data_IF_702750726817
#
_entry.id   IF_702750726817
#
_cell.length_a   1.000
_cell.length_b   1.000
_cell.length_c   1.000
_cell.angle_alpha   90.00
_cell.angle_beta   90.00
_cell.angle_gamma   90.00
#
_symmetry.space_group_name_H-M   'P 1'
#
loop_
_entity.id
_entity.type
_entity.pdbx_description
1 polymer ?
#
# COMPACT_ATOMS: atom_id res chain seq x y z
N UNK A 1 -7.61 -4.09 -12.08
CA UNK A 1 -6.18 -3.93 -12.20
C UNK A 1 -5.25 -4.35 -13.75
N UNK A 2 -4.43 -3.82 -14.27
CA UNK A 2 -3.66 -3.59 -15.21
C UNK A 2 -2.14 -3.31 -15.68
N UNK A 3 -1.95 -2.20 -14.79
CA UNK A 3 -0.55 -1.86 -14.55
C UNK A 3 0.00 -1.91 -12.59
N UNK A 4 0.68 -2.18 -12.39
CA UNK A 4 1.38 -2.43 -11.41
C UNK A 4 2.93 -1.60 -10.88
N UNK A 5 3.05 -0.30 -10.39
CA UNK A 5 4.46 -0.02 -10.17
C UNK A 5 5.57 -0.40 -8.87
N UNK A 6 6.56 -1.40 -8.99
CA UNK A 6 7.47 -1.66 -7.90
C UNK A 6 8.41 -0.33 -7.84
N UNK A 7 8.49 0.90 -6.80
CA UNK A 7 9.90 0.85 -6.53
C UNK A 7 10.50 0.30 -6.22
N UNK A 8 11.90 0.49 -6.52
CA UNK A 8 13.24 -0.33 -5.69
C UNK A 8 14.25 0.08 -5.57
N UNK A 9 14.95 0.14 -4.67
CA UNK A 9 16.73 0.43 -4.26
C UNK A 9 17.46 -0.87 -4.16
N UNK A 10 16.89 -1.46 -4.79
CA UNK A 10 17.70 -3.11 -4.99
C UNK A 10 17.73 -3.37 -3.40
N UNK A 11 17.83 -2.99 -2.42
CA UNK A 11 17.11 -3.50 -1.08
C UNK A 11 16.83 -4.86 -0.76
N UNK A 12 16.98 -5.82 -0.37
CA UNK A 12 16.59 -7.34 0.30
C UNK A 12 14.78 -7.10 -0.24
N UNK A 13 14.59 -5.95 1.20
CA UNK A 13 13.13 -5.40 1.28
C UNK A 13 12.15 -5.47 0.05
N UNK A 14 12.87 -4.53 -0.78
CA UNK A 14 12.53 -4.19 -2.22
C UNK A 14 12.27 -4.98 -3.31
N UNK A 15 13.37 -6.10 -2.86
CA UNK A 15 13.43 -7.33 -3.75
C UNK A 15 12.20 -8.13 -3.47
N UNK A 16 11.91 -8.04 -2.14
CA UNK A 16 10.75 -8.94 -1.63
C UNK A 16 9.63 -8.38 -2.17
N UNK A 17 9.23 -7.14 -2.37
CA UNK A 17 8.10 -6.03 -2.87
C UNK A 17 7.85 -6.65 -4.36
N UNK A 18 9.22 -7.18 -5.32
CA UNK A 18 9.35 -7.11 -6.57
C UNK A 18 8.84 -8.40 -6.82
N UNK A 19 9.25 -9.21 -5.59
CA UNK A 19 8.50 -10.91 -6.04
C UNK A 19 7.29 -10.78 -6.03
N UNK A 20 6.28 -10.55 -5.12
CA UNK A 20 5.15 -10.17 -4.51
C UNK A 20 4.50 -9.62 -5.91
N UNK A 21 5.02 -8.69 -6.47
CA UNK A 21 4.49 -7.92 -7.55
C UNK A 21 4.69 -8.66 -9.08
N UNK A 22 5.18 -9.13 -9.07
CA UNK A 22 5.57 -10.01 -10.23
C UNK A 22 4.75 -11.56 -9.84
N UNK A 23 4.53 -11.84 -8.95
CA UNK A 23 3.29 -13.38 -8.62
C UNK A 23 2.19 -12.11 -8.95
N UNK A 24 1.54 -11.19 -8.32
CA UNK A 24 0.38 -10.69 -9.09
C UNK A 24 0.27 -10.18 -10.21
N UNK A 25 1.13 -9.86 -11.36
CA UNK A 25 1.53 -9.41 -12.23
C UNK A 25 1.32 -10.76 -13.12
N UNK A 26 1.72 -11.79 -12.77
CA UNK A 26 1.25 -13.06 -13.13
C UNK A 26 0.11 -13.49 -13.33
N UNK A 27 -0.96 -13.44 -12.00
CA UNK A 27 -2.17 -14.02 -11.51
C UNK A 27 -3.31 -13.18 -12.71
N UNK A 28 -2.70 -11.70 -12.59
CA UNK A 28 -3.96 -10.59 -13.03
C UNK A 28 -3.57 -10.25 -14.33
N UNK A 29 -2.32 -10.95 -15.21
CA UNK A 29 -2.40 -10.14 -17.03
C UNK A 29 -1.95 -9.08 -16.75
N UNK A 30 -1.25 -8.35 -15.50
CA UNK A 30 -1.04 -7.20 -15.81
C UNK A 30 0.71 -6.62 -16.14
N UNK A 31 0.64 -5.76 -16.26
CA UNK A 31 1.97 -4.96 -16.63
C UNK A 31 2.54 -4.71 -15.33
N UNK A 32 3.93 -5.06 -15.04
CA UNK A 32 4.65 -4.46 -14.23
C UNK A 32 6.03 -3.53 -14.43
N UNK A 33 5.97 -2.12 -14.02
CA UNK A 33 6.81 -1.18 -13.81
C UNK A 33 7.67 -1.13 -12.62
N UNK A 34 8.95 -1.80 -13.16
CA UNK A 34 10.14 -1.33 -11.79
C UNK A 34 10.35 -0.57 -11.99
N UNK A 35 10.67 0.28 -10.75
CA UNK A 35 11.05 1.80 -10.91
C UNK A 35 12.17 2.09 -10.30
N UNK A 36 13.20 2.61 -10.54
CA UNK A 36 14.46 2.75 -9.73
C UNK A 36 14.85 4.78 -9.63
N UNK A 37 14.59 5.25 -8.92
CA UNK A 37 14.93 6.63 -8.26
C UNK A 37 16.03 6.66 -8.06
N UNK A 38 17.21 7.74 -9.08
CA UNK A 38 18.66 7.98 -8.77
C UNK A 38 18.51 9.16 -7.94
N UNK A 39 18.60 9.51 -6.28
CA UNK A 39 18.71 10.83 -5.76
C UNK A 39 20.14 11.35 -6.18
N UNK A 40 20.53 12.09 -7.43
CA UNK A 40 21.71 12.82 -7.89
C UNK A 40 21.25 14.36 -7.09
N UNK A 41 22.44 14.66 -6.31
CA UNK A 41 22.85 15.46 -5.72
C UNK A 41 22.85 16.77 -6.92
N UNK A 42 22.44 17.67 -6.93
CA UNK A 42 22.25 18.78 -7.83
C UNK A 42 23.34 20.12 -7.05
N UNK A 43 24.44 19.65 -8.01
CA UNK A 43 25.44 20.36 -7.43
C UNK A 43 25.62 22.21 -8.09
N UNK A 44 25.75 23.24 -7.56
CA UNK A 44 25.25 24.38 -7.71
C UNK A 44 25.90 24.39 -9.36
N UNK A 45 25.27 24.93 -9.93
CA UNK A 45 25.82 25.28 -11.71
C UNK A 45 27.14 26.06 -11.88
N UNK A 46 27.42 26.89 -10.83
CA UNK A 46 28.24 27.97 -11.10
C UNK A 46 29.80 27.47 -11.57
N UNK A 47 30.14 25.96 -11.03
CA UNK A 47 31.58 25.85 -11.12
C UNK A 47 31.66 24.86 -12.43
N UNK A 48 32.31 25.56 -13.38
CA UNK A 48 32.67 24.79 -14.60
C UNK A 48 33.46 23.69 -14.83
N UNK A 49 34.28 23.19 -13.41
CA UNK A 49 35.16 22.13 -13.25
C UNK A 49 34.15 21.05 -12.52
N UNK A 50 32.80 21.22 -12.16
CA UNK A 50 31.96 20.07 -11.29
C UNK A 50 31.96 19.81 -12.62
N UNK A 51 31.31 20.35 -13.54
CA UNK A 51 30.74 19.30 -14.90
C UNK A 51 31.05 18.15 -15.13
N UNK A 52 32.31 18.05 -15.91
CA UNK A 52 33.34 16.85 -16.12
C UNK A 52 33.00 15.67 -14.98
N UNK A 53 33.22 15.51 -14.05
CA UNK A 53 33.33 14.84 -12.55
C UNK A 53 31.87 14.37 -12.46
N UNK A 54 30.94 15.30 -12.53
CA UNK A 54 29.78 14.97 -12.15
C UNK A 54 29.25 13.80 -13.47
N UNK A 55 29.89 14.42 -14.75
CA UNK A 55 28.92 13.74 -15.88
C UNK A 55 29.78 12.54 -15.31
N UNK A 56 30.66 12.06 -15.64
CA UNK A 56 31.24 10.97 -15.32
C UNK A 56 30.96 10.04 -14.26
N UNK A 57 30.88 10.47 -13.14
CA UNK A 57 29.87 9.86 -11.65
C UNK A 57 28.66 9.43 -12.61
N UNK A 58 27.88 10.34 -12.69
CA UNK A 58 26.33 9.90 -13.46
C UNK A 58 26.43 8.78 -14.49
N UNK A 59 27.61 8.94 -15.08
CA UNK A 59 27.57 7.81 -16.01
C UNK A 59 27.96 6.15 -15.30
N UNK A 60 28.73 6.45 -14.51
CA UNK A 60 29.31 5.72 -13.52
C UNK A 60 28.00 4.51 -12.82
N UNK A 61 27.13 5.43 -12.10
CA UNK A 61 25.92 5.55 -11.48
C UNK A 61 24.65 4.79 -12.71
N UNK A 62 24.76 5.32 -13.32
CA UNK A 62 23.55 4.54 -14.48
C UNK A 62 24.45 3.24 -14.78
N UNK A 63 25.43 2.78 -15.28
CA UNK A 63 25.72 1.43 -15.73
C UNK A 63 25.97 0.70 -14.38
N UNK A 64 26.02 0.98 -13.35
CA UNK A 64 26.05 0.23 -11.80
C UNK A 64 24.33 0.22 -11.95
N UNK A 65 23.82 1.02 -11.94
CA UNK A 65 21.86 0.10 -11.92
C UNK A 65 21.80 -0.57 -13.07
N UNK A 66 21.97 -0.35 -14.39
CA UNK A 66 21.60 -1.22 -15.76
C UNK A 66 22.17 -2.51 -15.04
N UNK A 67 23.51 -2.69 -14.31
CA UNK A 67 24.07 -3.88 -14.03
C UNK A 67 22.81 -4.62 -12.99
N UNK A 68 22.53 -3.39 -11.66
CA UNK A 68 21.27 -4.22 -11.19
C UNK A 68 19.93 -4.73 -11.74
N UNK A 69 19.33 -3.67 -12.75
CA UNK A 69 18.52 -3.68 -13.09
C UNK A 69 18.85 -5.74 -14.16
N UNK A 70 19.75 -5.29 -14.63
CA UNK A 70 20.31 -7.18 -15.55
C UNK A 70 20.15 -8.03 -14.62
N UNK A 71 20.68 -7.78 -13.37
CA UNK A 71 20.97 -9.14 -12.53
C UNK A 71 19.10 -9.19 -11.89
N UNK A 72 18.04 -8.30 -11.39
CA UNK A 72 16.92 -8.40 -11.23
C UNK A 72 16.35 -9.07 -12.02
N UNK A 73 16.17 -8.80 -13.69
CA UNK A 73 15.39 -9.24 -14.98
C UNK A 73 15.82 -10.84 -15.09
N UNK A 74 16.80 -10.86 -14.59
CA UNK A 74 17.22 -12.94 -14.52
C UNK A 74 16.73 -13.83 -13.04
N UNK A 75 16.01 -13.23 -12.34
CA UNK A 75 15.43 -13.69 -11.35
C UNK A 75 14.30 -14.58 -11.80
N UNK A 76 13.92 -15.59 -11.10
CA UNK A 76 12.57 -16.57 -11.89
C UNK A 76 11.57 -16.00 -11.36
N UNK A 77 11.47 -15.82 -10.62
CA UNK A 77 9.77 -14.90 -10.21
C UNK A 77 9.37 -13.81 -11.57
N UNK A 78 10.45 -13.58 -12.43
CA UNK A 78 9.82 -12.41 -13.25
C UNK A 78 9.64 -13.14 -14.54
N UNK A 79 10.16 -13.83 -14.86
CA UNK A 79 9.98 -15.13 -15.98
C UNK A 79 8.65 -15.17 -16.31
N UNK A 80 8.33 -14.44 -17.73
CA UNK A 80 7.08 -14.95 -17.92
C UNK A 80 6.39 -13.78 -17.66
N UNK A 81 6.13 -12.39 -16.87
CA UNK A 81 6.06 -11.17 -16.44
C UNK A 81 6.29 -9.92 -17.41
N UNK A 82 5.45 -9.48 -17.76
CA UNK A 82 5.55 -8.19 -19.16
C UNK A 82 6.09 -7.13 -18.07
N UNK A 83 7.49 -7.34 -17.30
CA UNK A 83 8.00 -6.03 -16.68
C UNK A 83 8.85 -5.69 -17.58
N UNK A 84 8.75 -4.07 -17.26
CA UNK A 84 9.15 -2.48 -17.75
C UNK A 84 10.35 -2.12 -16.81
N UNK A 85 11.61 -1.80 -17.13
CA UNK A 85 12.38 -1.32 -16.95
C UNK A 85 11.94 0.51 -16.46
N UNK A 86 11.92 1.30 -15.43
CA UNK A 86 11.86 3.11 -15.38
C UNK A 86 12.92 3.19 -14.61
N UNK A 87 13.78 4.62 -15.10
CA UNK A 87 14.74 4.94 -14.08
C UNK A 87 14.48 6.32 -14.41
N UNK A 88 14.65 6.87 -13.35
CA UNK A 88 14.43 8.76 -12.90
C UNK A 88 15.17 8.92 -11.82
N UNK A 89 15.03 10.19 -12.05
CA UNK A 89 15.82 11.36 -11.28
C UNK A 89 14.93 12.20 -10.98
N UNK A 90 14.98 11.99 -9.72
CA UNK A 90 14.75 13.40 -8.60
C UNK A 90 14.38 13.25 -6.95
N UNK A 91 13.45 13.54 -6.49
CA UNK A 91 12.94 13.04 -5.12
C UNK A 91 12.08 11.93 -5.20
N UNK A 92 12.37 10.93 -4.55
CA UNK A 92 12.11 9.44 -4.52
C UNK A 92 10.60 8.92 -4.52
N UNK A 93 9.76 10.31 -3.46
CA UNK A 93 8.17 9.87 -3.20
C UNK A 93 7.30 10.77 -4.34
N UNK A 94 8.04 11.46 -4.62
CA UNK A 94 7.76 13.03 -6.15
C UNK A 94 7.44 12.10 -7.37
N UNK A 95 8.53 11.48 -7.53
CA UNK A 95 9.02 10.50 -8.86
C UNK A 95 8.10 9.35 -8.66
N UNK A 96 7.88 8.87 -7.82
CA UNK A 96 6.87 7.40 -7.55
C UNK A 96 5.41 8.05 -7.95
N UNK A 97 5.20 8.72 -6.81
CA UNK A 97 3.47 9.49 -7.28
C UNK A 97 3.55 9.53 -8.65
N UNK A 98 4.34 10.71 -9.05
CA UNK A 98 4.17 11.31 -10.54
C UNK A 98 4.11 10.23 -11.82
N UNK A 99 4.78 8.94 -11.73
CA UNK A 99 4.74 8.26 -12.06
C UNK A 99 3.56 7.28 -12.26
N UNK A 100 3.16 7.23 -10.88
CA UNK A 100 1.84 6.57 -10.77
C UNK A 100 0.85 6.95 -11.49
N UNK A 101 0.73 8.53 -11.30
CA UNK A 101 -0.50 9.46 -11.62
C UNK A 101 -0.02 9.46 -13.70
N UNK A 102 1.01 9.53 -13.89
CA UNK A 102 1.16 9.43 -15.40
C UNK A 102 1.12 8.10 -16.52
N UNK A 103 1.66 6.72 -15.30
CA UNK A 103 1.11 6.25 -16.61
C UNK A 103 0.03 5.03 -16.01
N UNK A 104 -1.13 5.51 -15.15
CA UNK A 104 -2.45 5.16 -14.64
C UNK A 104 -2.51 3.77 -14.21
N UNK A 105 -1.41 3.88 -13.27
CA UNK A 105 -1.04 2.72 -12.27
C UNK A 105 -2.29 2.30 -11.42
N UNK A 106 -2.57 1.55 -11.29
CA UNK A 106 -3.57 0.58 -10.72
C UNK A 106 -3.15 -0.06 -8.75
N UNK A 107 -2.04 -0.42 -8.78
CA UNK A 107 -1.61 -0.98 -7.12
C UNK A 107 -0.05 -0.11 -7.30
N UNK A 108 0.64 0.16 -6.50
CA UNK A 108 1.65 0.62 -6.15
C UNK A 108 2.25 -0.89 -5.14
N UNK A 109 3.53 -1.37 -5.52
CA UNK A 109 3.46 -2.46 -4.43
C UNK A 109 5.17 -2.17 -3.88
N UNK A 110 5.27 -1.76 -2.61
CA UNK A 110 6.80 -1.55 -2.34
C UNK A 110 7.38 -2.29 -0.91
N UNK A 111 8.27 -1.99 -0.47
CA UNK A 111 8.97 -2.44 0.37
C UNK A 111 8.77 -1.67 1.85
N UNK A 112 8.70 -2.23 3.25
CA UNK A 112 8.25 -1.52 3.82
C UNK A 112 9.49 -0.49 4.32
N UNK A 113 10.53 -0.54 4.45
CA UNK A 113 11.69 0.09 4.66
C UNK A 113 12.68 0.09 3.05
N UNK A 114 13.92 0.77 3.19
CA UNK A 114 15.11 0.60 2.09
C UNK A 114 16.02 0.72 2.88
N UNK A 115 16.98 0.64 1.87
CA UNK A 115 18.87 -0.10 2.44
C UNK A 115 19.29 0.80 3.63
N UNK A 116 18.55 1.94 3.83
CA UNK A 116 19.21 2.91 5.13
C UNK A 116 19.37 1.99 6.38
N UNK A 117 18.93 0.54 6.11
CA UNK A 117 18.77 -0.06 8.12
C UNK A 117 18.55 0.38 9.03
N UNK A 118 17.54 1.39 9.09
CA UNK A 118 17.53 1.87 10.72
C UNK A 118 16.29 0.79 10.88
N UNK A 119 17.16 0.06 11.69
CA UNK A 119 15.80 -0.76 12.54
C UNK A 119 14.50 -1.60 11.83
N UNK A 120 14.69 -2.91 11.45
CA UNK A 120 13.38 -3.72 11.36
C UNK A 120 11.86 -3.51 11.64
N UNK A 121 12.36 -2.35 12.61
CA UNK A 121 10.54 -2.33 12.83
C UNK A 121 10.09 -0.84 12.27
N UNK A 122 10.91 0.16 11.87
CA UNK A 122 9.80 1.13 11.15
C UNK A 122 9.85 1.35 9.90
N UNK A 123 8.63 1.71 9.68
CA UNK A 123 8.68 2.11 8.11
C UNK A 123 9.18 3.39 7.73
N UNK A 124 9.57 2.75 5.92
CA UNK A 124 10.54 3.76 5.65
C UNK A 124 10.29 5.37 5.42
N UNK A 125 10.46 6.50 5.63
CA UNK A 125 9.82 7.42 4.96
C UNK A 125 9.53 8.04 3.69
N UNK A 126 9.51 7.62 3.02
CA UNK A 126 9.17 7.38 1.23
C UNK A 126 7.82 6.57 1.44
N UNK A 127 7.93 5.10 1.76
CA UNK A 127 7.24 4.12 2.06
C UNK A 127 5.96 5.34 2.89
N UNK A 128 5.96 5.31 4.08
CA UNK A 128 4.87 6.17 5.04
C UNK A 128 4.69 7.16 3.82
N UNK A 129 4.99 7.75 3.20
CA UNK A 129 4.56 9.14 2.35
C UNK A 129 3.55 8.64 1.30
N UNK A 130 4.15 7.73 0.60
CA UNK A 130 3.47 6.45 -0.54
C UNK A 130 2.12 6.60 -0.20
N UNK A 131 2.31 5.18 1.20
CA UNK A 131 1.10 5.08 1.74
C UNK A 131 -0.04 6.12 2.49
N UNK A 132 0.28 7.52 2.40
CA UNK A 132 -0.55 8.42 3.08
C UNK A 132 -0.92 9.34 1.85
N UNK A 133 -0.19 9.11 0.90
CA UNK A 133 -0.68 10.12 -0.27
C UNK A 133 -0.90 9.88 -1.47
N UNK A 134 -0.87 8.88 -2.02
CA UNK A 134 -0.84 8.15 -3.32
C UNK A 134 -2.12 7.75 -3.83
N UNK A 135 -2.81 7.94 -4.86
CA UNK A 135 -4.17 8.39 -5.19
C UNK A 135 -4.70 6.67 -5.48
N UNK A 136 -3.75 6.00 -6.22
CA UNK A 136 -4.17 4.39 -6.14
C UNK A 136 -3.73 3.35 -4.93
N UNK A 137 -4.20 2.29 -4.68
CA UNK A 137 -3.85 1.53 -3.20
C UNK A 137 -2.48 1.21 -3.27
N UNK A 138 -2.09 0.98 -2.12
CA UNK A 138 -0.36 0.54 -1.68
C UNK A 138 -0.51 -0.54 -1.13
N UNK A 139 0.50 -1.52 -1.32
CA UNK A 139 0.65 -3.06 -1.08
C UNK A 139 1.97 -2.70 -0.24
N UNK A 140 1.79 -2.38 1.16
CA UNK A 140 3.23 -2.54 1.26
C UNK A 140 4.08 -4.31 1.95
N UNK A 141 4.80 -4.49 1.66
CA UNK A 141 5.86 -5.89 2.03
C UNK A 141 6.87 -5.67 2.40
N UNK A 142 6.99 -6.62 3.79
CA UNK A 142 8.04 -6.52 4.68
C UNK A 142 9.06 -7.71 4.63
N UNK A 143 8.06 -8.69 4.54
CA UNK A 143 8.88 -10.25 4.63
C UNK A 143 8.94 -10.80 3.16
N UNK A 144 9.86 -11.96 3.05
CA UNK A 144 9.74 -12.75 2.17
C UNK A 144 8.27 -13.46 1.64
N UNK A 145 7.74 -13.64 0.67
CA UNK A 145 6.90 -14.61 0.73
C UNK A 145 6.70 -15.32 -1.16
N UNK A 146 7.70 -16.37 -1.09
CA UNK A 146 8.13 -17.07 -1.99
C UNK A 146 6.75 -17.73 -3.08
N UNK A 147 5.65 -18.01 -2.37
CA UNK A 147 4.21 -18.02 -2.87
C UNK A 147 3.15 -17.35 -2.62
N UNK A 148 3.64 -15.68 -2.86
CA UNK A 148 2.14 -14.75 -2.65
C UNK A 148 0.65 -15.60 -2.97
N UNK A 149 -0.22 -16.11 -2.07
CA UNK A 149 -1.35 -16.51 -2.40
C UNK A 149 -1.85 -15.38 -1.46
N UNK A 150 -3.38 -15.49 -2.12
CA UNK A 150 -4.87 -14.40 -1.09
C UNK A 150 -5.37 -15.52 -0.85
N UNK A 151 -5.22 -16.33 0.36
CA UNK A 151 -6.84 -17.40 0.83
C UNK A 151 -7.69 -16.75 1.74
N UNK A 152 -6.88 -16.02 2.79
CA UNK A 152 -7.34 -15.29 3.70
C UNK A 152 -7.19 -13.91 3.85
N UNK A 153 -7.89 -12.66 3.66
CA UNK A 153 -7.75 -11.28 3.74
C UNK A 153 -8.73 -10.54 4.67
N UNK A 154 -7.92 -9.93 5.88
CA UNK A 154 -8.49 -9.31 6.53
C UNK A 154 -9.19 -7.82 6.11
N UNK A 155 -10.20 -7.58 5.81
CA UNK A 155 -10.45 -5.99 5.72
C UNK A 155 -11.03 -5.45 6.87
N UNK A 156 -10.45 -4.18 7.68
CA UNK A 156 -10.61 -3.68 8.52
C UNK A 156 -11.04 -2.20 8.07
N UNK A 157 -12.49 -2.29 8.72
CA UNK A 157 -13.10 -0.77 8.40
C UNK A 157 -14.09 -0.57 9.09
N UNK A 158 -14.40 0.68 9.00
CA UNK A 158 -15.75 1.15 10.15
C UNK A 158 -16.97 0.73 9.05
N UNK A 159 -17.08 0.48 8.36
CA UNK A 159 -18.32 0.12 7.08
C UNK A 159 -19.33 1.49 7.04
N UNK A 160 -18.45 2.45 7.33
CA UNK A 160 -19.57 3.53 6.76
C UNK A 160 -19.24 3.65 5.09
N UNK A 161 -20.24 5.19 4.71
CA UNK A 161 -20.28 5.43 3.56
C UNK A 161 -19.08 5.08 2.96
N UNK A 162 -17.96 5.84 3.14
CA UNK A 162 -16.67 6.00 2.49
C UNK A 162 -15.88 4.99 2.70
N UNK A 163 -16.63 3.49 3.16
CA UNK A 163 -15.97 2.29 2.78
C UNK A 163 -15.95 1.94 1.30
N UNK A 164 -17.08 2.26 1.19
CA UNK A 164 -18.02 1.17 -0.30
C UNK A 164 -16.69 1.77 -1.32
N UNK A 165 -16.14 2.89 -1.55
CA UNK A 165 -15.23 3.17 -3.15
C UNK A 165 -14.04 2.72 -2.97
N UNK A 166 -13.58 2.26 -1.82
CA UNK A 166 -12.53 1.90 -1.85
C UNK A 166 -12.47 -0.34 -1.44
N UNK A 167 -13.87 -0.38 -1.33
CA UNK A 167 -13.97 -1.69 -1.42
C UNK A 167 -14.34 -2.44 -2.37
N UNK A 168 -15.03 -1.26 -3.64
CA UNK A 168 -14.87 -1.83 -5.11
C UNK A 168 -13.51 -2.11 -5.57
N UNK A 169 -12.60 -1.31 -5.61
CA UNK A 169 -10.68 -1.72 -5.26
C UNK A 169 -10.82 -3.10 -5.43
N UNK A 170 -10.98 -3.13 -3.86
CA UNK A 170 -10.15 -4.03 -2.83
C UNK A 170 -11.35 -5.33 -3.48
N UNK A 171 -12.31 -5.39 -4.09
CA UNK A 171 -13.08 -6.26 -4.44
C UNK A 171 -12.67 -7.27 -5.55
N UNK A 172 -12.41 -6.32 -6.52
CA UNK A 172 -11.91 -6.45 -7.90
C UNK A 172 -10.37 -7.50 -7.51
N UNK A 173 -9.50 -7.06 -6.80
CA UNK A 173 -8.47 -7.19 -6.44
C UNK A 173 -8.54 -9.05 -5.74
N UNK A 174 -9.40 -8.68 -4.82
CA UNK A 174 -9.59 -10.45 -4.03
C UNK A 174 -10.59 -11.34 -4.71
N UNK A 175 -11.80 -10.40 -6.05
CA UNK A 175 -12.40 -11.44 -6.26
C UNK A 175 -11.37 -12.55 -7.40
N UNK A 176 -10.04 -12.02 -7.64
CA UNK A 176 -9.14 -12.45 -8.78
C UNK A 176 -8.25 -13.45 -8.30
N UNK A 177 -8.36 -13.15 -6.93
CA UNK A 177 -7.45 -14.94 -5.88
C UNK A 177 -8.89 -16.07 -5.46
N UNK A 178 -10.02 -15.64 -5.50
CA UNK A 178 -11.13 -16.61 -5.17
C UNK A 178 -10.77 -16.32 -3.38
N UNK A 179 -10.48 -14.92 -2.41
CA UNK A 179 -10.15 -14.93 -1.34
C UNK A 179 -11.14 -15.50 -0.72
N UNK A 180 -11.02 -15.69 0.40
CA UNK A 180 -12.36 -15.47 1.50
C UNK A 180 -11.88 -13.92 2.88
N UNK A 181 -12.95 -13.31 2.37
CA UNK A 181 -12.55 -11.96 3.19
C UNK A 181 -13.29 -12.02 5.11
N UNK A 182 -12.34 -11.78 5.95
CA UNK A 182 -12.56 -11.63 6.97
C UNK A 182 -13.08 -10.34 7.44
N UNK A 183 -14.55 -9.91 7.18
CA UNK A 183 -14.69 -8.44 7.47
C UNK A 183 -14.59 -8.36 9.40
N UNK A 184 -14.02 -7.26 9.32
CA UNK A 184 -13.13 -6.45 10.91
C UNK A 184 -13.71 -5.52 11.13
N UNK A 185 -14.28 -5.32 12.18
CA UNK A 185 -14.69 -4.08 13.17
C UNK A 185 -13.83 -4.33 14.33
N UNK A 186 -13.36 -3.05 14.91
CA UNK A 186 -12.85 -2.57 16.17
C UNK A 186 -13.45 -1.52 16.43
N UNK A 187 -14.12 -2.24 18.17
CA UNK A 187 -14.50 -1.10 19.08
C UNK A 187 -13.41 -0.52 20.23
N UNK A 188 -12.78 0.62 20.11
CA UNK A 188 -12.36 0.88 21.06
C UNK A 188 -13.26 2.02 22.40
N UNK A 189 -12.45 2.13 23.26
CA UNK A 189 -12.81 2.56 24.76
C UNK A 189 -13.63 4.13 24.38
N UNK A 190 -12.71 4.96 22.87
CA UNK A 190 -13.22 5.96 22.81
C UNK A 190 -14.15 6.35 21.62
N UNK A 191 -14.46 4.85 21.26
CA UNK A 191 -15.57 4.82 19.96
C UNK A 191 -16.58 3.75 20.04
N UNK A 192 -16.90 3.77 21.43
CA UNK A 192 -17.96 2.60 21.72
C UNK A 192 -18.80 2.79 20.80
N UNK A 193 -19.47 1.99 19.75
CA UNK A 193 -21.01 1.27 19.32
C UNK A 193 -21.38 0.01 20.02
N UNK A 194 -22.26 0.20 20.24
CA UNK A 194 -23.06 -0.82 20.29
C UNK A 194 -23.07 -2.38 19.51
N UNK A 195 -23.15 -3.53 19.82
CA UNK A 195 -23.17 -4.77 18.89
C UNK A 195 -24.22 -4.89 17.91
N UNK A 196 -25.53 -4.69 18.05
CA UNK A 196 -26.46 -4.69 17.88
C UNK A 196 -26.50 -3.72 16.29
N UNK A 197 -25.80 -2.43 16.69
CA UNK A 197 -25.48 -1.31 15.54
C UNK A 197 -24.26 -1.68 14.88
N UNK A 198 -23.88 -2.68 15.30
CA UNK A 198 -22.17 -2.61 14.58
C UNK A 198 -22.73 -3.88 13.81
N UNK A 199 -23.13 -4.94 14.03
CA UNK A 199 -23.83 -6.25 13.10
C UNK A 199 -24.43 -5.58 11.84
N UNK A 200 -25.38 -4.59 12.11
CA UNK A 200 -26.73 -3.96 11.34
C UNK A 200 -25.33 -3.38 10.31
N UNK A 201 -24.23 -2.45 10.46
CA UNK A 201 -23.30 -1.41 9.28
C UNK A 201 -22.68 -3.03 8.68
N UNK A 202 -22.16 -3.75 9.06
CA UNK A 202 -21.72 -4.87 8.62
C UNK A 202 -22.82 -5.61 7.66
N UNK A 203 -23.80 -5.75 7.80
CA UNK A 203 -24.74 -6.50 6.84
C UNK A 203 -25.39 -5.60 5.82
N UNK A 204 -25.65 -4.64 6.25
CA UNK A 204 -26.01 -3.53 5.01
C UNK A 204 -24.68 -3.52 4.30
N UNK A 205 -23.22 -3.58 4.50
CA UNK A 205 -22.48 -3.63 3.62
C UNK A 205 -21.95 -4.47 3.38
N UNK A 206 -22.52 -6.08 3.68
CA UNK A 206 -22.53 -7.60 3.03
C UNK A 206 -23.62 -7.31 1.64
N UNK A 207 -24.73 -7.05 1.83
CA UNK A 207 -26.00 -6.72 1.23
C UNK A 207 -25.61 -6.19 0.21
N UNK A 208 -25.12 -4.69 -0.16
CA UNK A 208 -24.51 -4.11 -1.19
C UNK A 208 -23.80 -4.54 -1.88
N UNK A 209 -22.88 -5.79 -1.29
CA UNK A 209 -21.50 -5.93 -2.54
C UNK A 209 -21.41 -7.16 -2.87
N UNK A 210 -22.86 -7.94 -2.78
CA UNK A 210 -23.22 -9.40 -2.58
C UNK A 210 -22.30 -10.27 -2.37
N UNK A 211 -21.62 -10.15 -1.16
CA UNK A 211 -20.50 -10.67 -0.78
C UNK A 211 -20.91 -12.24 -0.39
N UNK A 212 -20.20 -13.66 -1.19
CA UNK A 212 -20.63 -14.63 -0.84
C UNK A 212 -19.66 -15.53 0.26
N UNK A 213 -18.38 -15.04 0.20
CA UNK A 213 -17.15 -15.86 0.76
C UNK A 213 -16.68 -14.97 1.97
N UNK A 214 -17.58 -14.82 2.54
CA UNK A 214 -17.06 -14.05 4.54
C UNK A 214 -17.14 -14.51 5.29
N UNK A 215 -16.41 -14.17 6.77
CA UNK A 215 -16.84 -13.70 7.77
C UNK A 215 -16.97 -12.50 8.65
N UNK A 216 -17.46 -12.59 9.55
CA UNK A 216 -18.05 -10.94 10.43
C UNK A 216 -16.94 -11.14 11.39
N UNK A 217 -16.25 -10.15 11.73
CA UNK A 217 -15.76 -10.16 13.78
C UNK A 217 -15.67 -8.98 14.04
N UNK A 218 -16.22 -8.84 15.49
CA UNK A 218 -16.20 -7.27 15.66
C UNK A 218 -15.32 -7.50 17.41
N UNK A 219 -14.46 -7.05 17.36
CA UNK A 219 -13.12 -6.83 18.49
C UNK A 219 -13.16 -5.68 19.09
N UNK A 220 -13.29 -5.78 20.78
CA UNK A 220 -12.73 -5.29 21.56
C UNK A 220 -11.66 -5.08 21.93
N UNK A 221 -11.09 -3.80 21.52
CA UNK A 221 -9.64 -3.58 21.75
C UNK A 221 -8.96 -2.01 22.32
N UNK A 222 -7.81 -1.93 23.22
CA UNK A 222 -7.55 -0.47 23.54
C UNK A 222 -7.70 0.29 22.76
N UNK A 223 -6.76 -0.50 21.40
CA UNK A 223 -6.63 0.49 19.94
C UNK A 223 -7.00 -0.41 18.76
N UNK A 224 -6.99 0.50 17.62
CA UNK A 224 -7.33 -0.16 16.23
C UNK A 224 -6.33 -1.12 15.63
N UNK A 225 -5.51 -0.93 15.90
CA UNK A 225 -3.83 -1.36 15.22
C UNK A 225 -4.14 -3.19 16.22
N UNK A 226 -3.93 -3.34 17.17
CA UNK A 226 -4.21 -3.92 18.09
C UNK A 226 -5.26 -5.21 17.75
N UNK A 227 -6.55 -4.32 17.56
CA UNK A 227 -7.69 -5.30 17.00
C UNK A 227 -7.57 -5.48 15.78
N UNK A 228 -6.88 -5.43 15.10
CA UNK A 228 -6.73 -5.82 13.49
C UNK A 228 -5.75 -6.87 13.21
N UNK A 229 -4.03 -6.76 13.98
CA UNK A 229 -3.19 -7.70 14.32
C UNK A 229 -3.70 -8.93 14.77
N UNK A 230 -4.78 -9.00 16.04
CA UNK A 230 -5.26 -10.17 16.66
C UNK A 230 -6.19 -10.27 15.98
N UNK A 231 -6.82 -9.98 15.21
CA UNK A 231 -7.88 -10.35 14.09
C UNK A 231 -6.97 -11.13 12.69
N UNK A 232 -5.63 -10.73 12.53
CA UNK A 232 -5.31 -11.60 11.29
C UNK A 232 -4.57 -12.66 12.05
N UNK A 233 -3.78 -12.28 13.07
CA UNK A 233 -3.74 -13.44 14.00
C UNK A 233 -4.32 -14.80 13.96
N UNK A 234 -5.61 -14.32 14.40
CA UNK A 234 -6.53 -15.61 14.79
C UNK A 234 -7.53 -16.31 13.43
N UNK A 235 -6.82 -15.38 12.41
CA UNK A 235 -8.25 -15.81 11.24
C UNK A 235 -7.15 -16.17 10.28
N UNK A 236 -5.60 -16.33 10.37
CA UNK A 236 -4.50 -16.81 9.91
C UNK A 236 -4.78 -16.11 8.12
N UNK A 237 -4.91 -14.90 8.14
CA UNK A 237 -4.81 -13.78 7.17
C UNK A 237 -3.83 -13.79 6.30
N UNK A 238 -3.48 -13.74 5.33
CA UNK A 238 -2.26 -13.85 3.87
C UNK A 238 -2.03 -12.22 3.96
N UNK A 239 -3.61 -11.34 4.20
CA UNK A 239 -3.00 -9.99 3.74
C UNK A 239 -4.33 -9.01 4.48
N UNK A 240 -3.62 -7.73 4.75
CA UNK A 240 -4.38 -6.87 5.64
C UNK A 240 -4.65 -6.03 4.42
N UNK A 241 -5.75 -5.45 4.71
CA UNK A 241 -6.78 -4.56 3.79
C UNK A 241 -7.46 -3.61 4.06
N UNK A 242 -7.17 -2.34 4.40
CA UNK A 242 -7.39 -1.04 5.32
C UNK A 242 -7.57 0.12 4.78
N UNK A 243 -8.37 0.87 5.34
CA UNK A 243 -8.62 2.22 4.32
C UNK A 243 -7.38 3.12 5.77
N UNK A 244 -6.98 4.66 4.68
CA UNK A 244 -6.38 5.13 5.05
C UNK A 244 -6.86 6.71 5.05
N UNK A 245 -7.50 7.43 5.93
CA UNK A 245 -7.28 9.01 5.97
C UNK A 245 -6.19 10.14 5.33
N UNK A 246 -6.41 10.27 4.18
CA UNK A 246 -5.58 11.51 3.98
C UNK A 246 -5.47 12.92 4.95
N UNK A 247 -4.71 13.81 4.33
CA UNK A 247 -4.70 15.41 5.21
C UNK A 247 -5.81 15.98 5.67
N UNK A 248 -7.32 15.69 4.73
CA UNK A 248 -8.09 16.38 5.04
C UNK A 248 -9.37 15.95 6.09
N UNK A 249 -9.16 14.47 6.72
CA UNK A 249 -9.85 13.61 7.17
C UNK A 249 -10.06 14.72 9.07
N UNK A 250 -10.83 14.88 9.09
CA UNK A 250 -11.25 15.62 10.38
C UNK A 250 -10.79 14.49 11.62
N UNK A 251 -10.10 14.70 12.02
CA UNK A 251 -9.53 14.44 13.79
C UNK A 251 -8.09 14.81 13.78
N UNK A 252 -7.83 15.42 14.17
CA UNK A 252 -6.31 16.04 15.01
C UNK A 252 -5.86 14.67 16.21
N UNK A 253 -6.40 13.49 15.70
CA UNK A 253 -5.75 12.36 16.13
C UNK A 253 -5.49 11.08 15.40
N UNK A 254 -4.72 10.51 14.96
CA UNK A 254 -4.18 9.72 15.30
C UNK A 254 -4.14 8.02 13.99
N UNK A 255 -4.92 8.70 12.80
CA UNK A 255 -5.04 7.84 11.73
C UNK A 255 -3.69 7.49 11.18
N UNK A 256 -2.69 8.49 11.11
CA UNK A 256 -1.53 8.34 10.46
C UNK A 256 -0.70 7.37 11.21
N UNK A 257 -0.27 6.90 12.60
CA UNK A 257 -0.05 6.60 13.64
C UNK A 257 -0.45 4.93 13.28
N UNK A 258 -1.79 4.79 13.42
CA UNK A 258 -2.60 3.50 13.16
C UNK A 258 -2.11 2.98 11.86
N UNK A 259 -1.98 3.40 10.74
CA UNK A 259 -1.64 2.92 9.20
C UNK A 259 -0.28 2.50 9.67
N UNK A 260 0.95 3.10 10.27
CA UNK A 260 2.08 3.45 10.66
C UNK A 260 2.68 1.74 11.47
N UNK A 261 1.95 2.18 12.24
CA UNK A 261 1.63 0.73 13.40
C UNK A 261 1.42 -0.55 13.20
N UNK A 262 0.30 -0.51 11.96
CA UNK A 262 0.17 -2.01 11.23
C UNK A 262 0.92 -2.72 10.57
N UNK A 263 1.37 -1.47 9.46
CA UNK A 263 2.53 -1.89 8.57
C UNK A 263 3.81 -2.34 9.01
N UNK A 264 4.29 -1.33 10.63
CA UNK A 264 5.71 -2.28 11.41
C UNK A 264 5.04 -3.39 12.01
N UNK A 265 4.17 -3.35 12.54
CA UNK A 265 4.17 -5.14 12.92
C UNK A 265 2.81 -5.92 12.53
N UNK A 266 2.56 -5.93 11.27
CA UNK A 266 2.24 -7.03 10.48
C UNK A 266 2.94 -7.91 9.63
N UNK A 267 3.15 -8.88 10.15
CA UNK A 267 4.05 -10.37 9.68
C UNK A 267 3.58 -10.70 7.93
N UNK A 268 2.05 -9.94 7.52
CA UNK A 268 1.69 -10.07 6.22
C UNK A 268 1.56 -8.73 5.46
N UNK A 269 1.63 -9.02 4.20
CA UNK A 269 1.69 -7.92 3.45
C UNK A 269 -0.02 -6.52 3.89
N UNK A 270 -0.01 -5.62 3.67
CA UNK A 270 -0.44 -4.78 3.91
C UNK A 270 -1.05 -3.69 3.22
N UNK A 271 -2.40 -3.77 2.66
CA UNK A 271 -2.79 -3.08 1.49
C UNK A 271 -3.68 -1.47 1.95
N UNK A 272 -3.48 -0.70 1.75
CA UNK A 272 -3.60 0.42 2.51
C UNK A 272 -4.25 1.43 1.32
N UNK A 273 -5.42 1.92 1.40
CA UNK A 273 -6.07 2.77 0.37
C UNK A 273 -7.08 4.29 0.94
N UNK A 274 -6.32 4.93 0.10
CA UNK A 274 -6.99 6.34 0.97
C UNK A 274 -8.37 6.73 0.57
N UNK A 275 -9.23 7.55 1.35
CA UNK A 275 -10.38 7.84 1.59
C UNK A 275 -9.81 8.81 0.74
N UNK A 276 -10.51 8.82 -0.67
CA UNK A 276 -10.69 10.74 -1.10
C UNK A 276 -11.88 11.67 -0.25
N UNK A 277 -11.43 12.20 -0.44
CA UNK A 277 -12.21 13.76 0.53
C UNK A 277 -13.67 13.52 -0.30
N UNK A 278 -14.84 13.29 0.26
CA UNK A 278 -15.87 13.58 0.13
C UNK A 278 -15.84 15.21 0.42
N UNK A 279 -16.22 16.05 -0.84
CA UNK A 279 -16.77 17.08 -0.32
C UNK A 279 -18.54 16.82 -0.20
N UNK A 280 -18.07 17.34 1.70
CA UNK A 280 -19.52 17.63 3.02
C UNK A 280 -20.41 18.84 1.84
N UNK A 281 -21.18 17.87 0.80
CA UNK A 281 -22.63 18.78 0.77
C UNK A 281 -23.73 18.27 2.40
N UNK A 282 -23.00 18.27 3.74
CA UNK A 282 -23.47 18.64 4.64
C UNK A 282 -24.17 19.71 4.71
N UNK A 283 -25.20 20.26 4.47
CA UNK A 283 -25.82 21.29 5.22
C UNK A 283 -25.78 21.17 6.74
N UNK A 284 -25.72 22.25 7.67
CA UNK A 284 -25.66 22.07 8.92
C UNK A 284 -26.97 22.10 9.05
N UNK A 285 -27.35 20.63 10.29
CA UNK A 285 -28.98 20.73 10.72
C UNK A 285 -28.76 21.97 11.33
N UNK A 286 -29.75 23.13 10.95
CA UNK A 286 -30.21 24.41 11.49
C UNK A 286 -31.44 24.59 10.82
N UNK A 287 -32.23 23.97 11.87
CA UNK A 287 -33.86 24.14 11.39
C UNK A 287 -34.63 23.44 12.18
N UNK A 288 -34.36 23.05 13.65
CA UNK A 288 -35.32 22.63 14.55
C UNK A 288 -35.57 23.57 15.34
N UNK A 289 -36.25 23.93 15.89
CA UNK A 289 -36.66 25.15 17.21
C UNK A 289 -38.17 25.49 17.09
#
# INVERSE_FOLDING_TARGET
>A
MKKILVPTDFSECAENAVEVAANLAKKMDARLYILHVMDIPVYDRNDSFSSYADAAEGIFWMKLVKKRFGELFKKPYLEGVNAIEVLQFDGVYDTITTQAEEHGIDLIVMGSHGDTGAHEVFIGSNTEKVVRLADCPVLTVKNRHESFNLDNVVFASNFLGEAKENFERLFNFIKAFDAHVHLVKVITPDHFESTPYTEKLIEEFVNEWKLTKYTTHIFNERTVHAGILEATKRVGANMIAMETHGRSGFARFVYGSQTESIVNHADVPVLSMKIKDYKKDFAPFSDLT
#
